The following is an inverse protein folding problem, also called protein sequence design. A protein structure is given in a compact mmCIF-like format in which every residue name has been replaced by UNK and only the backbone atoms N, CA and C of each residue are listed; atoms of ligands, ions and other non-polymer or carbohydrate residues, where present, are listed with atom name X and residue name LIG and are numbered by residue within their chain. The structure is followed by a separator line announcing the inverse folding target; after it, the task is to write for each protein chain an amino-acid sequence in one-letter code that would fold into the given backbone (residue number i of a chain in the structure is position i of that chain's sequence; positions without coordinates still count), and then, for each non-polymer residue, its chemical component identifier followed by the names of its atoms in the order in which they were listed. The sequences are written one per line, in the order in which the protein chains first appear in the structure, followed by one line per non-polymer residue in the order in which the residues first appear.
data_IF_738666055340
#
_entry.id   IF_738666055340
#
_cell.length_a   1.000
_cell.length_b   1.000
_cell.length_c   1.000
_cell.angle_alpha   90.00
_cell.angle_beta   90.00
_cell.angle_gamma   90.00
#
_symmetry.space_group_name_H-M   'P 1'
#
loop_
_entity.id
_entity.type
_entity.pdbx_description
1 polymer ?
#
# COMPACT_ATOMS: atom_id res chain seq x y z
N UNK A 1 19.51 -9.99 5.30
CA UNK A 1 20.61 -9.10 3.79
C UNK A 1 21.20 -10.35 3.53
N UNK A 2 21.51 -10.81 2.38
CA UNK A 2 21.96 -11.79 1.72
C UNK A 2 23.56 -10.35 0.58
N UNK A 3 24.73 -11.10 1.08
CA UNK A 3 25.79 -10.26 0.40
C UNK A 3 26.72 -10.96 -0.19
N UNK A 4 27.13 -11.21 -1.38
CA UNK A 4 27.69 -11.67 -2.35
C UNK A 4 29.19 -10.53 -2.59
N UNK A 5 30.76 -11.34 -2.22
CA UNK A 5 31.73 -11.00 -2.30
C UNK A 5 32.23 -11.33 -3.97
N UNK A 6 32.59 -10.43 -4.49
CA UNK A 6 33.55 -10.25 -5.86
C UNK A 6 34.45 -10.24 -5.67
N UNK A 7 35.70 -11.45 -5.89
CA UNK A 7 36.79 -11.35 -5.43
C UNK A 7 37.47 -11.04 -4.36
N UNK A 8 36.85 -12.05 -3.19
CA UNK A 8 37.29 -11.69 -1.96
C UNK A 8 38.96 -12.15 -1.75
N UNK A 9 39.66 -11.11 -1.13
CA UNK A 9 41.48 -11.61 -0.65
C UNK A 9 41.33 -11.48 0.81
N UNK A 10 42.18 -12.27 1.60
CA UNK A 10 42.39 -11.94 2.68
C UNK A 10 43.51 -10.59 2.89
N UNK A 11 43.03 -9.79 3.74
CA UNK A 11 44.27 -8.41 3.88
C UNK A 11 44.61 -9.01 5.12
N UNK A 12 45.41 -7.65 5.40
CA UNK A 12 46.40 -7.79 7.27
C UNK A 12 45.20 -7.67 8.36
N UNK A 13 45.71 -8.67 9.10
CA UNK A 13 45.02 -9.38 10.05
C UNK A 13 43.81 -10.17 10.00
N UNK A 14 43.37 -10.65 8.76
CA UNK A 14 42.84 -11.86 8.50
C UNK A 14 41.04 -10.80 8.36
N UNK A 15 40.99 -9.92 8.05
CA UNK A 15 40.30 -9.10 7.46
C UNK A 15 39.71 -9.39 6.33
N UNK A 16 38.77 -9.71 5.59
CA UNK A 16 38.32 -10.13 4.33
C UNK A 16 38.05 -8.97 3.33
N UNK A 17 38.86 -8.73 2.38
CA UNK A 17 38.34 -7.49 1.66
C UNK A 17 37.96 -7.66 -0.01
N UNK A 18 36.79 -7.71 -0.37
CA UNK A 18 36.19 -7.81 -1.83
C UNK A 18 36.74 -6.71 -2.52
N UNK A 19 36.91 -7.09 -3.91
CA UNK A 19 37.18 -6.24 -4.74
C UNK A 19 35.65 -5.30 -4.78
N UNK A 20 34.50 -6.02 -4.46
CA UNK A 20 32.90 -5.36 -4.73
C UNK A 20 32.11 -6.53 -4.11
N UNK A 21 31.06 -5.49 -3.43
CA UNK A 21 30.57 -5.70 -2.20
C UNK A 21 28.60 -5.93 -3.35
N UNK A 22 28.42 -6.96 -3.57
CA UNK A 22 26.78 -6.29 -3.57
C UNK A 22 25.97 -7.06 -2.81
N UNK A 23 25.14 -6.35 -2.53
CA UNK A 23 24.28 -6.59 -1.28
C UNK A 23 22.50 -6.56 -1.91
N UNK A 24 22.02 -7.68 -1.40
CA UNK A 24 20.60 -8.34 -1.74
C UNK A 24 20.90 -8.21 -3.69
N UNK A 25 21.69 -9.22 -3.86
CA UNK A 25 21.95 -9.24 -5.44
C UNK A 25 20.68 -10.26 -6.12
N UNK A 26 19.52 -10.86 -5.14
CA UNK A 26 18.31 -11.20 -5.93
C UNK A 26 17.28 -10.24 -5.40
N UNK A 27 17.42 -8.39 -5.49
CA UNK A 27 16.92 -7.75 -5.30
C UNK A 27 15.59 -7.46 -6.49
N UNK A 28 13.98 -7.91 -6.01
CA UNK A 28 12.92 -7.58 -6.66
C UNK A 28 12.34 -6.20 -6.34
N UNK A 29 12.27 -5.17 -7.15
CA UNK A 29 11.67 -3.99 -7.46
C UNK A 29 10.25 -3.85 -6.81
N UNK A 30 10.15 -3.09 -5.87
CA UNK A 30 8.46 -2.86 -5.53
C UNK A 30 8.14 -2.14 -6.71
N UNK A 31 6.56 -2.80 -7.09
CA UNK A 31 5.91 -2.26 -8.14
C UNK A 31 5.63 -0.53 -7.60
N UNK A 32 5.24 -0.30 -6.42
CA UNK A 32 5.26 1.03 -6.11
C UNK A 32 6.72 1.53 -6.12
N UNK A 33 7.60 1.77 -6.05
CA UNK A 33 8.65 1.98 -6.47
C UNK A 33 8.67 2.59 -7.88
N UNK A 34 8.57 1.53 -8.91
CA UNK A 34 8.31 1.44 -9.93
C UNK A 34 7.31 2.57 -10.32
N UNK A 35 6.09 2.83 -10.18
CA UNK A 35 5.11 3.40 -10.57
C UNK A 35 5.33 5.26 -10.03
N UNK A 36 6.39 5.26 -9.00
CA UNK A 36 6.40 6.71 -8.29
C UNK A 36 7.33 7.39 -9.70
N UNK A 37 8.16 6.37 -10.47
CA UNK A 37 8.84 6.96 -11.36
C UNK A 37 8.18 7.78 -12.33
N UNK A 38 7.16 7.38 -12.36
CA UNK A 38 6.14 8.51 -13.06
C UNK A 38 5.05 9.02 -12.44
N UNK A 39 5.42 9.42 -11.69
CA UNK A 39 4.67 10.43 -10.49
C UNK A 39 5.06 11.72 -11.34
N UNK A 40 4.26 13.23 -10.93
CA UNK A 40 4.35 14.18 -11.35
C UNK A 40 6.26 15.01 -11.84
N UNK A 41 6.62 14.43 -10.34
CA UNK A 41 7.98 14.62 -10.31
C UNK A 41 8.84 14.26 -10.69
N UNK A 42 8.60 12.72 -11.30
CA UNK A 42 9.46 11.43 -11.58
C UNK A 42 10.35 11.29 -10.70
N UNK A 43 10.01 10.62 -9.73
CA UNK A 43 11.23 10.19 -8.14
C UNK A 43 11.98 8.86 -8.94
N UNK A 44 12.99 9.27 -8.77
CA UNK A 44 14.32 8.60 -9.22
C UNK A 44 14.07 7.09 -8.31
N UNK A 45 14.56 6.02 -9.09
CA UNK A 45 14.78 4.45 -8.50
C UNK A 45 15.79 5.05 -7.23
N UNK A 46 16.82 5.00 -7.69
CA UNK A 46 17.80 5.96 -6.53
C UNK A 46 17.69 6.08 -5.21
N UNK A 47 16.53 6.90 -5.45
CA UNK A 47 15.71 7.61 -3.88
C UNK A 47 15.26 6.33 -3.10
N UNK A 48 14.28 5.37 -4.22
CA UNK A 48 13.45 4.16 -3.20
C UNK A 48 14.77 3.39 -2.59
N UNK A 49 16.14 3.33 -3.22
CA UNK A 49 17.19 2.38 -2.80
C UNK A 49 17.77 2.80 -1.27
N UNK A 50 17.95 3.98 -1.40
CA UNK A 50 18.59 4.59 -0.38
C UNK A 50 17.50 4.91 0.82
N UNK A 51 15.91 4.96 0.35
CA UNK A 51 14.81 4.88 1.78
C UNK A 51 14.95 3.22 2.04
N UNK A 52 15.17 2.33 1.04
CA UNK A 52 15.26 1.14 2.24
C UNK A 52 16.46 0.92 2.99
N UNK A 53 17.57 1.87 3.14
CA UNK A 53 18.81 1.61 4.01
C UNK A 53 18.04 2.44 5.53
N UNK A 54 17.65 3.77 4.83
CA UNK A 54 16.72 4.61 5.54
C UNK A 54 16.13 3.83 6.76
N UNK A 55 15.97 4.19 8.26
CA UNK A 55 15.05 4.79 9.36
C UNK A 55 14.34 4.93 8.44
N UNK A 56 13.06 4.26 8.84
CA UNK A 56 11.41 4.20 8.20
C UNK A 56 11.05 5.29 9.74
N UNK A 57 10.96 6.23 9.50
CA UNK A 57 10.12 7.25 10.32
C UNK A 57 8.73 7.37 10.12
N UNK A 58 7.75 6.79 10.73
CA UNK A 58 5.99 7.09 10.99
C UNK A 58 5.67 8.66 10.43
N UNK A 59 4.88 8.59 9.76
CA UNK A 59 3.93 10.21 9.24
C UNK A 59 2.42 9.79 9.61
N UNK A 60 1.55 10.94 9.98
CA UNK A 60 0.35 11.07 10.08
C UNK A 60 -0.22 10.47 8.84
N UNK A 61 0.27 10.25 7.53
CA UNK A 61 -0.30 9.65 6.33
C UNK A 61 -0.32 8.50 6.42
N UNK A 62 1.09 7.58 7.12
CA UNK A 62 1.45 6.09 7.04
C UNK A 62 0.18 5.89 8.05
N UNK A 63 0.40 6.25 9.15
CA UNK A 63 -0.93 5.84 10.03
C UNK A 63 -2.40 5.81 9.26
N UNK A 64 -2.34 7.16 8.83
CA UNK A 64 -4.01 7.08 7.97
C UNK A 64 -4.49 5.94 6.83
N UNK A 65 -3.05 5.52 6.55
CA UNK A 65 -2.82 4.50 5.02
C UNK A 65 -2.94 3.48 5.72
N UNK A 66 -2.64 3.00 7.10
CA UNK A 66 -2.66 1.29 7.71
C UNK A 66 -3.97 1.60 8.44
N UNK A 67 -4.73 2.54 8.56
CA UNK A 67 -6.20 2.81 9.26
C UNK A 67 -6.52 2.46 8.56
N UNK A 68 -6.89 3.15 7.10
CA UNK A 68 -7.42 2.43 6.07
C UNK A 68 -7.60 1.09 5.64
N UNK A 69 -6.40 0.85 5.82
CA UNK A 69 -6.37 -1.03 4.92
C UNK A 69 -6.89 -1.91 6.07
N UNK A 70 -6.77 -1.60 7.59
CA UNK A 70 -7.35 -2.32 8.31
C UNK A 70 -8.74 -1.85 8.24
N UNK A 71 -9.41 -1.08 7.79
CA UNK A 71 -11.47 -0.99 7.30
C UNK A 71 -10.92 -1.44 6.59
N UNK A 72 -10.53 -1.65 5.60
CA UNK A 72 -10.57 -2.30 4.04
C UNK A 72 -11.23 -3.90 4.29
N UNK A 73 -9.42 -3.93 4.89
CA UNK A 73 -9.67 -5.90 5.20
C UNK A 73 -11.13 -6.33 6.20
N UNK A 74 -11.33 -5.37 7.24
CA UNK A 74 -12.74 -5.82 8.05
C UNK A 74 -14.24 -5.61 7.33
N UNK A 75 -13.64 -4.97 6.11
CA UNK A 75 -14.97 -5.20 5.05
C UNK A 75 -15.16 -6.23 3.97
N UNK A 76 -13.76 -6.51 4.01
CA UNK A 76 -13.60 -7.97 2.89
C UNK A 76 -13.76 -9.20 3.66
N UNK A 77 -13.25 -9.04 4.64
CA UNK A 77 -13.38 -10.26 5.75
C UNK A 77 -14.27 -10.68 6.53
N UNK A 78 -14.39 -9.64 7.35
CA UNK A 78 -15.49 -9.49 8.19
C UNK A 78 -17.00 -9.32 8.06
N UNK A 79 -17.76 -9.39 8.96
CA UNK A 79 -19.29 -8.38 9.26
C UNK A 79 -19.28 -7.76 8.32
N UNK A 80 -20.15 -7.54 7.33
CA UNK A 80 -20.40 -6.20 6.56
C UNK A 80 -20.80 -5.22 7.56
N UNK A 81 -20.14 -3.69 7.38
CA UNK A 81 -20.49 -3.19 8.14
C UNK A 81 -22.39 -2.33 8.11
N UNK A 82 -23.00 -2.30 9.22
CA UNK A 82 -24.22 -2.34 8.92
C UNK A 82 -24.19 -0.33 8.64
N UNK A 83 -25.37 -0.10 7.84
CA UNK A 83 -25.77 1.10 7.27
C UNK A 83 -26.12 1.73 8.33
N UNK A 84 -26.76 1.45 9.40
CA UNK A 84 -27.74 2.12 10.40
C UNK A 84 -26.73 3.42 11.14
N UNK A 85 -27.08 4.41 11.23
CA UNK A 85 -25.84 4.99 11.62
C UNK A 85 -25.27 4.86 13.23
N UNK A 86 -25.93 4.33 13.83
CA UNK A 86 -25.75 4.15 15.34
C UNK A 86 -24.86 2.86 15.64
N UNK A 87 -24.86 1.58 14.48
CA UNK A 87 -24.20 0.38 14.11
C UNK A 87 -22.86 0.99 13.52
N UNK A 88 -22.72 1.72 12.91
CA UNK A 88 -21.72 2.25 11.25
C UNK A 88 -20.79 2.78 13.20
N UNK A 89 -21.00 3.46 13.53
CA UNK A 89 -20.39 4.29 14.79
C UNK A 89 -20.13 3.96 15.59
N UNK A 90 -20.76 2.87 16.00
CA UNK A 90 -20.04 1.51 16.80
C UNK A 90 -18.99 0.64 16.33
N UNK A 91 -18.86 0.43 15.53
CA UNK A 91 -17.61 -0.23 14.46
C UNK A 91 -16.72 0.43 14.60
N UNK A 92 -17.10 1.54 13.95
CA UNK A 92 -16.27 2.27 13.80
C UNK A 92 -15.25 2.29 14.99
N UNK A 93 -16.04 3.03 16.05
CA UNK A 93 -15.27 3.29 17.42
C UNK A 93 -14.07 1.53 17.61
N UNK A 94 -15.04 0.74 17.62
CA UNK A 94 -14.11 -0.68 18.14
C UNK A 94 -13.00 -1.28 17.13
N UNK A 95 -13.08 -0.63 15.78
CA UNK A 95 -11.78 -0.81 14.85
C UNK A 95 -10.67 0.22 15.06
N UNK A 96 -11.21 1.41 15.55
CA UNK A 96 -10.26 2.75 15.89
C UNK A 96 -9.53 2.67 17.20
N UNK A 97 -10.20 1.82 18.14
CA UNK A 97 -9.57 1.16 19.30
C UNK A 97 -8.34 -0.19 19.21
N UNK A 98 -8.92 -0.91 18.67
CA UNK A 98 -7.88 -2.01 17.86
C UNK A 98 -6.74 -1.26 17.14
N UNK A 99 -7.53 -0.56 15.90
CA UNK A 99 -6.36 0.02 15.49
C UNK A 99 -4.66 1.01 16.81
N UNK A 100 -5.21 2.02 17.18
CA UNK A 100 -4.49 2.67 18.39
C UNK A 100 -4.08 1.34 19.66
N UNK A 101 -4.50 0.22 19.65
CA UNK A 101 -3.83 -0.60 20.54
C UNK A 101 -2.79 -1.04 19.88
N UNK A 102 -3.10 -1.71 18.63
CA UNK A 102 -1.96 -1.95 17.71
C UNK A 102 -0.48 -0.93 17.44
N UNK A 103 -0.94 0.06 17.60
CA UNK A 103 0.09 1.30 16.83
C UNK A 103 0.41 2.18 17.67
N UNK A 104 0.09 1.79 19.24
CA UNK A 104 -0.29 2.58 19.89
C UNK A 104 2.02 3.23 20.08
N UNK A 105 2.77 2.36 19.94
CA UNK A 105 4.10 3.17 19.91
C UNK A 105 4.48 4.45 18.67
N UNK A 106 3.48 4.01 17.15
CA UNK A 106 3.82 4.70 16.14
C UNK A 106 2.64 5.79 16.71
N UNK A 107 1.85 5.75 17.28
CA UNK A 107 1.05 6.87 17.66
C UNK A 107 1.60 8.16 18.55
N UNK A 108 2.53 7.35 19.57
CA UNK A 108 3.18 7.95 20.37
C UNK A 108 4.42 8.84 20.00
N UNK A 109 5.05 8.10 18.99
CA UNK A 109 6.16 8.54 18.44
C UNK A 109 5.84 9.86 17.42
N UNK A 110 4.95 9.55 16.65
CA UNK A 110 4.32 10.67 15.36
C UNK A 110 4.22 11.65 16.13
N UNK A 111 4.48 12.84 15.39
CA UNK A 111 3.67 14.26 15.27
C UNK A 111 2.65 14.01 14.20
N UNK A 112 1.35 14.18 15.02
CA UNK A 112 0.58 14.41 13.93
C UNK A 112 -0.98 15.26 14.79
N UNK A 113 -1.66 15.86 13.93
CA UNK A 113 -2.88 16.52 14.36
C UNK A 113 -4.22 15.75 14.48
N UNK A 114 -4.22 15.75 16.25
CA UNK A 114 -5.34 14.71 16.67
C UNK A 114 -6.41 14.95 15.57
N UNK A 115 -7.04 16.07 15.60
CA UNK A 115 -8.51 16.12 15.44
C UNK A 115 -8.38 15.92 13.79
N UNK A 116 -7.22 16.86 13.43
CA UNK A 116 -7.37 16.38 12.16
C UNK A 116 -7.11 14.76 11.50
N UNK A 117 -6.41 13.97 12.08
CA UNK A 117 -6.33 12.96 11.89
C UNK A 117 -7.82 11.86 12.17
N UNK A 118 -8.75 12.43 13.12
CA UNK A 118 -10.38 11.50 13.23
C UNK A 118 -10.79 11.87 12.20
N UNK A 119 -10.63 13.05 11.80
CA UNK A 119 -11.77 13.73 10.75
C UNK A 119 -11.00 13.03 9.50
N UNK A 120 -9.95 12.57 9.09
CA UNK A 120 -9.52 11.91 7.71
C UNK A 120 -10.04 10.52 7.98
N UNK A 121 -9.73 9.65 9.09
CA UNK A 121 -10.04 8.64 9.91
C UNK A 121 -11.55 8.06 9.33
N UNK A 122 -12.19 8.82 9.65
CA UNK A 122 -13.34 8.85 9.68
C UNK A 122 -14.30 9.27 7.89
N UNK A 123 -13.65 9.72 7.49
CA UNK A 123 -14.21 10.19 6.23
C UNK A 123 -13.66 8.75 5.47
N UNK A 124 -12.38 8.36 5.84
CA UNK A 124 -11.93 7.01 4.98
C UNK A 124 -12.75 5.88 5.12
N UNK A 125 -13.77 6.17 6.35
CA UNK A 125 -14.58 4.77 6.73
C UNK A 125 -15.25 4.89 6.26
N UNK A 126 -16.01 5.64 6.20
CA UNK A 126 -17.16 6.65 5.26
C UNK A 126 -17.05 6.02 3.69
N UNK A 127 -16.14 6.62 3.35
CA UNK A 127 -16.23 6.14 1.79
C UNK A 127 -15.62 4.46 1.80
N UNK A 128 -14.89 3.94 2.26
CA UNK A 128 -14.71 2.80 2.01
C UNK A 128 -16.11 1.43 2.32
N UNK A 129 -16.94 2.37 3.11
CA UNK A 129 -17.96 1.16 3.70
C UNK A 129 -19.19 1.68 2.18
N UNK A 130 -19.04 3.13 1.83
CA UNK A 130 -20.09 2.91 0.71
C UNK A 130 -19.00 2.74 -0.87
N UNK A 131 -17.67 2.76 -1.00
CA UNK A 131 -17.02 1.40 -2.11
C UNK A 131 -17.23 0.14 -1.72
N UNK A 132 -17.80 -0.68 -0.84
CA UNK A 132 -17.89 -1.81 -0.47
C UNK A 132 -19.15 -2.31 -1.05
N UNK A 133 -20.45 -1.47 0.03
CA UNK A 133 -21.45 -2.25 -0.18
C UNK A 133 -22.47 -1.04 -1.15
N UNK A 134 -22.11 0.02 -1.55
CA UNK A 134 -23.00 0.82 -2.57
C UNK A 134 -22.17 0.42 -4.06
N UNK A 135 -21.12 0.37 -4.15
CA UNK A 135 -20.21 0.61 -5.83
C UNK A 135 -19.88 -0.69 -6.14
N UNK A 136 -19.12 -1.24 -5.12
CA UNK A 136 -18.63 -2.26 -6.11
C UNK A 136 -19.76 -3.49 -6.49
N UNK A 137 -20.39 -3.72 -5.45
CA UNK A 137 -21.72 -4.63 -5.93
C UNK A 137 -22.38 -4.91 -6.54
N UNK A 138 -22.66 -3.57 -7.28
CA UNK A 138 -23.38 -3.56 -8.62
C UNK A 138 -22.31 -3.28 -9.80
N UNK A 139 -21.13 -3.63 -9.91
CA UNK A 139 -20.29 -4.13 -10.81
C UNK A 139 -20.55 -5.60 -11.22
N UNK A 140 -20.64 -5.92 -12.54
CA UNK A 140 -21.10 -7.15 -13.25
C UNK A 140 -19.79 -8.21 -12.64
N UNK A 141 -20.45 -9.01 -12.23
CA UNK A 141 -18.89 -10.36 -12.20
C UNK A 141 -18.11 -10.09 -10.87
N UNK A 142 -18.64 -9.06 -10.15
CA UNK A 142 -17.77 -8.61 -8.66
C UNK A 142 -18.04 -9.69 -7.72
N UNK A 143 -17.57 -10.46 -6.86
CA UNK A 143 -18.04 -11.22 -6.00
C UNK A 143 -16.80 -11.14 -4.90
N UNK A 144 -17.38 -10.43 -3.88
CA UNK A 144 -16.16 -10.52 -2.58
C UNK A 144 -15.47 -11.10 -1.77
N UNK A 145 -16.42 -12.86 -1.91
CA UNK A 145 -16.43 -13.47 -1.46
C UNK A 145 -15.00 -14.80 -2.03
N UNK A 146 -15.17 -14.14 -3.08
CA UNK A 146 -14.34 -14.72 -4.37
C UNK A 146 -12.43 -13.78 -4.52
N UNK A 147 -12.66 -13.13 -3.47
CA UNK A 147 -11.22 -12.22 -3.22
C UNK A 147 -10.09 -12.89 -2.50
N UNK A 148 -8.81 -12.85 -2.87
CA UNK A 148 -8.06 -12.83 -1.74
C UNK A 148 -7.42 -11.48 -1.06
N UNK A 149 -7.43 -10.91 0.09
CA UNK A 149 -6.73 -10.00 0.45
C UNK A 149 -5.32 -9.65 0.71
N UNK A 150 -4.89 -8.71 0.38
CA UNK A 150 -2.96 -8.76 0.42
C UNK A 150 -2.50 -9.35 -0.42
N UNK A 151 -2.59 -10.07 -1.41
CA UNK A 151 -2.15 -11.30 -2.24
C UNK A 151 -0.25 -10.41 -2.96
N UNK A 152 -0.02 -11.25 -2.82
CA UNK A 152 1.38 -10.73 -3.01
C UNK A 152 2.30 -12.23 -4.35
N UNK A 153 2.33 -10.95 -5.19
CA UNK A 153 2.93 -11.69 -6.56
C UNK A 153 4.45 -11.14 -6.56
N UNK A 154 5.89 -11.89 -7.45
CA UNK A 154 6.39 -11.55 -8.07
C UNK A 154 7.24 -12.17 -9.02
N UNK A 155 7.80 -11.70 -9.92
CA UNK A 155 8.48 -11.88 -11.09
C UNK A 155 10.07 -11.83 -11.33
N UNK A 156 11.00 -13.10 -11.13
CA UNK A 156 12.24 -13.11 -11.34
C UNK A 156 12.79 -12.40 -12.74
N UNK A 157 11.79 -12.66 -13.79
CA UNK A 157 11.85 -12.04 -14.95
C UNK A 157 12.07 -10.80 -14.99
N UNK A 158 10.85 -10.09 -14.57
CA UNK A 158 11.00 -8.74 -14.76
C UNK A 158 11.46 -7.80 -13.58
N UNK A 159 12.01 -9.08 -12.17
CA UNK A 159 12.59 -8.27 -11.46
C UNK A 159 11.97 -7.32 -10.25
N UNK A 160 10.28 -7.29 -10.66
CA UNK A 160 9.73 -6.94 -9.40
C UNK A 160 8.69 -7.53 -8.87
N UNK A 161 8.41 -7.16 -7.45
CA UNK A 161 7.29 -7.91 -7.00
C UNK A 161 6.24 -6.77 -6.30
N UNK A 162 5.15 -7.41 -6.01
CA UNK A 162 4.39 -5.98 -5.27
C UNK A 162 2.83 -6.73 -4.30
N UNK A 163 2.56 -6.70 -3.63
CA UNK A 163 1.72 -6.71 -2.59
C UNK A 163 0.09 -5.73 -3.52
N UNK A 164 -1.00 -6.19 -3.72
CA UNK A 164 -2.11 -5.32 -3.62
C UNK A 164 -3.31 -5.34 -2.59
N UNK A 165 -3.90 -4.78 -2.32
CA UNK A 165 -5.33 -4.76 -1.06
C UNK A 165 -5.72 -5.79 -1.74
N UNK A 166 -6.36 -6.17 -2.72
CA UNK A 166 -7.20 -7.20 -2.70
C UNK A 166 -7.42 -7.60 -4.33
N UNK A 167 -8.15 -8.60 -4.67
CA UNK A 167 -7.59 -9.41 -6.26
C UNK A 167 -8.98 -10.28 -6.29
N UNK A 168 -9.81 -10.63 -7.03
CA UNK A 168 -10.75 -11.36 -7.04
C UNK A 168 -10.26 -12.99 -8.19
N UNK A 169 -10.44 -13.85 -7.61
CA UNK A 169 -9.96 -14.93 -8.13
C UNK A 169 -9.78 -15.33 -9.53
N UNK A 170 -11.14 -14.42 -10.41
CA UNK A 170 -10.83 -14.75 -11.43
C UNK A 170 -10.14 -13.61 -12.43
N UNK A 171 -9.88 -13.08 -11.36
CA UNK A 171 -8.46 -12.14 -12.24
C UNK A 171 -9.34 -10.64 -12.69
N UNK A 172 -10.57 -10.62 -12.68
CA UNK A 172 -11.47 -9.57 -13.39
C UNK A 172 -11.29 -8.14 -12.23
N UNK A 173 -11.54 -8.07 -11.21
CA UNK A 173 -11.08 -7.32 -10.23
C UNK A 173 -9.58 -6.95 -9.70
N UNK A 174 -9.29 -6.11 -9.28
CA UNK A 174 -8.24 -5.64 -8.69
C UNK A 174 -8.88 -4.29 -7.49
N UNK A 175 -8.33 -4.28 -6.62
CA UNK A 175 -8.34 -3.00 -6.22
C UNK A 175 -7.20 -2.55 -4.99
N UNK A 176 -6.97 -1.46 -5.34
CA UNK A 176 -5.91 -0.43 -4.87
C UNK A 176 -6.11 0.57 -4.05
N UNK A 177 -6.36 0.55 -2.96
CA UNK A 177 -6.65 1.84 -1.52
C UNK A 177 -5.49 2.81 -1.63
N UNK A 178 -5.84 4.21 -1.82
CA UNK A 178 -5.34 4.86 -1.54
C UNK A 178 -5.63 5.99 -0.54
N UNK A 179 -5.51 5.99 0.28
CA UNK A 179 -6.06 6.88 1.52
C UNK A 179 -5.62 8.90 0.95
N UNK A 180 -4.84 8.70 0.20
CA UNK A 180 -4.73 10.51 -0.05
C UNK A 180 -5.81 10.85 -1.16
N UNK A 181 -5.75 11.84 -1.37
CA UNK A 181 -6.66 12.96 -2.76
C UNK A 181 -6.16 12.42 -4.13
N UNK A 182 -7.33 11.82 -4.64
CA UNK A 182 -7.70 11.94 -6.06
C UNK A 182 -6.60 12.99 -7.27
N UNK A 183 -6.08 13.03 -8.27
CA UNK A 183 -5.48 13.77 -9.09
C UNK A 183 -7.69 14.47 -9.66
N UNK A 184 -7.41 15.48 -9.72
CA UNK A 184 -8.77 16.93 -10.41
C UNK A 184 -7.92 17.24 -12.13
N UNK A 185 -8.20 16.49 -13.23
CA UNK A 185 -8.55 17.55 -13.94
C UNK A 185 -8.66 18.76 -14.20
N UNK A 186 -7.89 19.40 -15.07
CA UNK A 186 -7.86 21.00 -14.56
C UNK A 186 -9.03 22.07 -14.91
N UNK A 187 -9.90 21.38 -15.68
CA UNK A 187 -10.75 22.18 -16.58
C UNK A 187 -12.11 21.77 -15.88
N UNK A 188 -12.71 20.57 -15.45
CA UNK A 188 -13.96 20.38 -14.61
C UNK A 188 -14.02 19.60 -13.62
N UNK A 189 -13.71 20.01 -12.50
CA UNK A 189 -13.64 19.10 -11.05
C UNK A 189 -15.03 17.85 -10.83
N UNK A 190 -15.69 17.64 -11.56
CA UNK A 190 -16.66 16.59 -11.34
C UNK A 190 -16.39 15.30 -11.05
N UNK A 191 -14.86 14.59 -11.13
CA UNK A 191 -14.79 13.69 -10.40
C UNK A 191 -13.41 13.25 -10.34
N UNK A 192 -12.66 13.02 -9.32
CA UNK A 192 -11.34 12.84 -9.02
C UNK A 192 -10.85 11.38 -9.92
N UNK A 193 -9.93 11.93 -10.83
CA UNK A 193 -9.08 10.41 -10.94
C UNK A 193 -8.03 10.22 -10.56
N UNK A 194 -7.29 8.50 -10.83
CA UNK A 194 -6.80 8.30 -10.44
C UNK A 194 -5.05 8.88 -10.82
N UNK A 195 -4.30 9.27 -9.70
CA UNK A 195 -2.49 9.76 -10.76
C UNK A 195 -2.50 8.82 -11.61
N UNK A 196 -1.66 9.19 -12.83
CA UNK A 196 -0.03 8.50 -13.28
C UNK A 196 0.38 7.11 -12.37
N UNK A 197 1.07 7.77 -11.85
CA UNK A 197 1.15 6.59 -10.37
C UNK A 197 0.79 5.75 -10.18
N UNK A 198 -0.53 6.10 -9.73
CA UNK A 198 -1.92 4.85 -9.17
C UNK A 198 -2.18 3.91 -10.23
N UNK A 199 -2.48 4.29 -11.94
CA UNK A 199 -2.61 3.90 -12.59
C UNK A 199 -1.54 3.05 -13.34
N UNK A 200 -0.60 3.14 -13.57
CA UNK A 200 0.74 2.55 -13.97
C UNK A 200 0.95 1.50 -12.59
N UNK A 201 0.97 1.79 -11.40
CA UNK A 201 0.91 0.75 -10.60
C UNK A 201 -0.08 -0.08 -10.17
N UNK A 202 -1.14 -0.07 -10.76
CA UNK A 202 -2.09 -1.35 -11.38
C UNK A 202 -1.53 -2.06 -12.56
N UNK A 203 -1.37 -1.32 -13.53
CA UNK A 203 -0.71 -2.01 -15.12
C UNK A 203 0.05 -2.71 -14.54
N UNK A 204 1.35 -2.51 -13.51
CA UNK A 204 2.72 -3.30 -13.02
C UNK A 204 2.00 -4.47 -12.51
N UNK A 205 0.67 -4.46 -11.58
CA UNK A 205 0.12 -5.69 -10.75
C UNK A 205 -0.37 -6.64 -12.14
N UNK A 206 -1.05 -6.06 -13.26
CA UNK A 206 -1.38 -7.00 -14.55
C UNK A 206 -0.65 -7.59 -15.52
N UNK A 207 0.78 -6.64 -14.92
CA UNK A 207 1.62 -7.41 -15.64
C UNK A 207 2.14 -8.60 -15.01
N UNK A 208 2.16 -8.27 -13.38
CA UNK A 208 2.44 -9.54 -12.83
C UNK A 208 2.37 -10.87 -12.99
N UNK A 209 0.84 -10.70 -13.56
CA UNK A 209 0.10 -12.08 -13.35
C UNK A 209 -0.18 -12.81 -14.77
N UNK A 210 0.70 -11.57 -16.17
CA UNK A 210 1.17 -12.00 -16.86
C UNK A 210 2.35 -12.92 -17.41
N UNK A 211 3.21 -12.88 -16.51
CA UNK A 211 4.84 -13.39 -16.01
C UNK A 211 4.99 -14.14 -15.16
#
# INVERSE_FOLDING_TARGET
TQINLIRPHLGEGGVIMPELIIVEPDYLVNVTTVARCFSHYAESPMVSLIQKIEPKADSQSILLGNFAGQLLDEELCGEPIPTEPAAFRKRYSESAMTFFRHNALSMLTTEYDKKQFHQDARRQAVNIHKAMSEILPTMAGYHSEEGIVEPSFFSEMLGIQGRMDFMQMDYRYVIEQKSGKGAFPYENFVSPRATDEHSVQIQLYMLLFRY
#
